data_IF_289628267997
#
_entry.id   IF_289628267997
#
_cell.length_a   1.000
_cell.length_b   1.000
_cell.length_c   1.000
_cell.angle_alpha   90.00
_cell.angle_beta   90.00
_cell.angle_gamma   90.00
#
_symmetry.space_group_name_H-M   'P 1'
#
loop_
_entity.id
_entity.type
_entity.pdbx_description
1 polymer ?
#
# COMPACT_ATOMS: atom_id res chain seq x y z
N UNK A 1 5.63 -0.81 0.83
CA UNK A 1 5.07 0.68 1.22
C UNK A 1 5.98 1.24 -0.18
N UNK A 2 5.42 2.52 -0.62
CA UNK A 2 5.79 3.29 -1.99
C UNK A 2 7.08 3.80 -0.98
N UNK A 3 7.75 3.65 -2.19
CA UNK A 3 9.51 3.82 -2.50
C UNK A 3 9.50 5.19 -2.60
N UNK A 4 9.84 6.59 -2.57
CA UNK A 4 10.25 7.79 -1.84
C UNK A 4 10.82 8.64 -2.65
N UNK A 5 11.64 8.60 -3.87
CA UNK A 5 12.90 8.91 -4.16
C UNK A 5 12.69 10.66 -4.08
N UNK A 6 11.63 11.51 -4.04
CA UNK A 6 11.72 12.60 -3.75
C UNK A 6 12.09 12.78 -1.79
N UNK A 7 12.41 12.28 -1.16
CA UNK A 7 12.83 11.99 0.27
C UNK A 7 13.69 11.90 0.69
N UNK A 8 14.95 11.33 -0.80
CA UNK A 8 15.98 10.54 -1.00
C UNK A 8 17.14 11.39 -1.25
N UNK A 9 17.09 12.43 -0.72
CA UNK A 9 18.78 12.87 -1.09
C UNK A 9 19.88 13.00 -0.93
N UNK A 10 20.03 11.81 -0.16
CA UNK A 10 21.51 11.26 0.82
C UNK A 10 21.77 10.30 0.20
N UNK A 11 21.46 9.49 -1.21
CA UNK A 11 21.46 8.55 -1.65
C UNK A 11 22.10 7.44 -1.47
N UNK A 12 20.59 6.71 0.02
CA UNK A 12 21.38 5.60 0.27
C UNK A 12 20.44 4.41 -0.11
N UNK A 13 19.79 4.82 -1.01
CA UNK A 13 18.75 3.62 -1.66
C UNK A 13 19.73 3.68 -3.01
N UNK A 14 19.22 2.15 -3.31
CA UNK A 14 19.67 1.66 -4.75
C UNK A 14 18.93 1.79 -6.22
N UNK A 15 18.95 1.50 -7.20
CA UNK A 15 18.49 1.72 -7.78
C UNK A 15 17.20 1.65 -7.98
N UNK A 16 16.02 1.76 -8.82
CA UNK A 16 14.53 1.41 -8.78
C UNK A 16 14.54 -0.14 -9.29
N UNK A 17 14.87 -0.04 -10.07
CA UNK A 17 15.11 -1.89 -10.65
C UNK A 17 15.72 -2.43 -9.65
N UNK A 18 16.73 -2.47 -9.04
CA UNK A 18 17.31 -3.47 -7.96
C UNK A 18 16.77 -3.29 -7.14
N UNK A 19 15.78 -2.13 -6.79
CA UNK A 19 15.19 -2.69 -5.65
C UNK A 19 13.64 -3.39 -5.74
N UNK A 20 13.27 -2.99 -7.01
CA UNK A 20 11.83 -3.81 -7.42
C UNK A 20 12.20 -5.44 -7.47
N UNK A 21 13.28 -5.81 -7.71
CA UNK A 21 14.36 -7.13 -7.97
C UNK A 21 14.52 -7.54 -6.26
N UNK A 22 15.41 -7.14 -5.68
CA UNK A 22 16.00 -6.96 -4.20
C UNK A 22 14.44 -7.10 -2.92
N UNK A 23 13.57 -5.97 -3.09
CA UNK A 23 12.78 -6.21 -2.26
C UNK A 23 11.25 -5.89 -2.56
N UNK A 24 10.92 -5.76 -3.94
CA UNK A 24 9.79 -5.56 -4.42
C UNK A 24 8.78 -6.87 -4.14
N UNK A 25 7.06 -6.82 -4.15
CA UNK A 25 6.65 -8.42 -4.20
C UNK A 25 6.18 -8.95 -6.04
N UNK A 26 7.66 -9.51 -5.99
CA UNK A 26 7.39 -9.88 -7.42
C UNK A 26 6.15 -11.43 -6.85
N UNK A 27 5.82 -11.73 -8.52
CA UNK A 27 4.57 -13.12 -8.51
C UNK A 27 5.27 -13.99 -7.67
N UNK A 28 6.51 -14.32 -7.79
CA UNK A 28 6.82 -15.70 -7.71
C UNK A 28 6.93 -15.61 -5.75
N UNK A 29 7.17 -14.37 -5.52
CA UNK A 29 6.96 -13.69 -3.96
C UNK A 29 5.70 -13.82 -3.17
N UNK A 30 4.83 -13.32 -4.15
CA UNK A 30 3.25 -13.49 -4.07
C UNK A 30 2.90 -14.99 -3.87
N UNK A 31 3.31 -16.18 -4.84
CA UNK A 31 3.09 -17.63 -5.16
C UNK A 31 3.41 -18.64 -3.66
N UNK A 32 4.46 -17.78 -2.74
CA UNK A 32 4.81 -18.57 -1.23
C UNK A 32 4.04 -17.86 -0.39
N UNK A 33 3.10 -16.79 -0.58
CA UNK A 33 2.33 -16.28 0.50
C UNK A 33 1.31 -16.93 0.86
N UNK A 34 0.81 -17.20 2.03
CA UNK A 34 -0.03 -18.23 2.90
C UNK A 34 -1.16 -17.95 1.65
N UNK A 35 -2.20 -19.02 1.34
CA UNK A 35 -3.23 -19.15 0.02
C UNK A 35 -4.41 -17.83 0.90
N UNK A 36 -4.53 -17.46 2.49
CA UNK A 36 -5.49 -16.45 2.88
C UNK A 36 -4.66 -15.29 3.23
N UNK A 37 -3.56 -14.79 2.91
CA UNK A 37 -2.75 -13.99 3.06
C UNK A 37 -3.66 -12.58 1.97
N UNK A 38 -3.72 -11.47 2.47
CA UNK A 38 -3.79 -10.31 1.95
C UNK A 38 -2.49 -9.31 1.22
N UNK A 39 -2.42 -8.91 0.67
CA UNK A 39 -1.13 -7.63 0.56
C UNK A 39 -2.49 -6.47 0.60
N UNK A 40 -1.45 -5.53 1.03
CA UNK A 40 -2.09 -4.43 1.58
C UNK A 40 -1.17 -2.85 1.09
N UNK A 41 -1.59 -1.51 1.08
CA UNK A 41 -0.74 -0.93 0.50
C UNK A 41 -1.38 0.40 0.50
N UNK A 42 -1.04 1.36 0.97
CA UNK A 42 -1.58 2.31 1.31
C UNK A 42 -1.43 3.95 0.44
N UNK A 43 -0.82 3.44 -0.77
CA UNK A 43 -1.65 4.34 -2.26
C UNK A 43 -0.52 5.77 -2.05
N UNK A 44 -0.01 6.49 -3.50
CA UNK A 44 -0.21 5.98 -4.46
C UNK A 44 0.65 4.65 -4.81
N UNK A 45 0.46 3.77 -5.27
CA UNK A 45 1.51 2.33 -6.13
C UNK A 45 2.29 2.89 -7.31
N UNK A 46 3.92 2.86 -7.29
CA UNK A 46 4.43 2.57 -8.24
C UNK A 46 4.63 1.16 -8.40
N UNK A 47 3.29 0.95 -9.12
CA UNK A 47 3.62 -0.61 -9.98
C UNK A 47 4.63 -1.00 -11.04
N UNK A 48 5.21 -2.28 -10.89
CA UNK A 48 6.45 -2.43 -11.16
C UNK A 48 7.41 -2.42 -10.89
N UNK A 49 7.38 -1.65 -9.17
CA UNK A 49 8.48 -1.51 -7.97
C UNK A 49 8.06 -1.89 -7.48
N UNK A 50 7.35 -1.90 -6.01
CA UNK A 50 7.17 -2.14 -4.88
C UNK A 50 6.16 -3.36 -5.47
N UNK A 51 5.13 -3.50 -5.96
CA UNK A 51 4.11 -4.64 -6.51
C UNK A 51 4.37 -4.83 -8.19
N UNK A 52 4.46 -5.87 -8.28
CA UNK A 52 4.15 -6.05 -10.17
C UNK A 52 3.17 -6.15 -10.32
N UNK A 53 2.70 -5.36 -11.91
CA UNK A 53 1.78 -4.75 -12.05
C UNK A 53 0.85 -6.15 -11.77
N UNK A 54 0.90 -7.05 -13.03
CA UNK A 54 0.17 -8.13 -12.83
C UNK A 54 -0.53 -8.66 -11.77
N UNK A 55 0.06 -8.48 -10.65
CA UNK A 55 -0.60 -8.68 -8.82
C UNK A 55 -2.19 -7.73 -8.75
N UNK A 56 -1.96 -6.57 -9.62
CA UNK A 56 -3.04 -5.55 -9.05
C UNK A 56 -4.24 -6.23 -9.12
N UNK A 57 -4.89 -6.64 -9.86
CA UNK A 57 -5.89 -7.39 -10.19
C UNK A 57 -6.44 -8.53 -9.24
N UNK A 58 -5.41 -8.68 -8.31
CA UNK A 58 -5.52 -10.14 -7.86
C UNK A 58 -6.47 -10.20 -6.71
N UNK A 59 -7.51 -10.71 -6.90
CA UNK A 59 -8.44 -10.43 -5.23
C UNK A 59 -8.00 -10.54 -4.07
N UNK A 60 -6.88 -11.07 -3.81
CA UNK A 60 -5.98 -11.13 -2.25
C UNK A 60 -5.08 -9.57 -2.13
N UNK A 61 -5.16 -8.67 -3.22
CA UNK A 61 -4.79 -7.49 -3.31
C UNK A 61 -5.59 -6.77 -2.64
N UNK A 62 -5.72 -5.99 -1.71
CA UNK A 62 -7.02 -5.06 -0.99
C UNK A 62 -7.03 -3.10 -1.24
N UNK A 63 -5.67 -3.13 -2.25
CA UNK A 63 -5.66 -1.38 -2.73
C UNK A 63 -6.75 -0.50 -2.67
N UNK A 64 -7.42 -1.13 -3.72
CA UNK A 64 -9.16 -0.27 -3.50
C UNK A 64 -9.55 -0.16 -2.91
N UNK A 65 -9.80 -1.78 -2.20
CA UNK A 65 -10.59 -1.75 -0.66
C UNK A 65 -10.42 -0.81 0.12
N UNK A 66 -8.90 -0.88 0.50
CA UNK A 66 -8.06 0.33 1.44
C UNK A 66 -8.97 1.48 1.43
N UNK A 67 -8.48 2.27 -0.33
CA UNK A 67 -9.22 3.64 -0.32
C UNK A 67 -10.80 3.82 -0.25
N UNK A 68 -11.64 3.09 -0.46
CA UNK A 68 -13.04 2.81 -0.46
C UNK A 68 -13.26 2.42 1.03
N UNK A 69 -12.97 1.80 1.92
CA UNK A 69 -12.97 1.67 3.21
C UNK A 69 -12.30 3.06 4.27
N UNK A 70 -11.38 3.69 3.64
CA UNK A 70 -11.28 5.15 4.12
C UNK A 70 -11.93 6.19 3.99
N UNK A 71 -13.18 6.01 2.81
CA UNK A 71 -13.98 6.76 3.23
C UNK A 71 -15.07 6.50 4.36
N UNK A 72 -15.83 5.08 4.79
CA UNK A 72 -16.47 5.08 5.81
C UNK A 72 -15.44 5.19 7.15
N UNK A 73 -14.17 5.17 7.23
CA UNK A 73 -13.29 5.63 8.55
C UNK A 73 -13.38 7.10 8.46
N UNK A 74 -13.65 7.76 7.57
CA UNK A 74 -13.32 9.29 8.03
C UNK A 74 -14.56 10.04 8.33
N UNK A 75 -15.61 9.45 7.18
CA UNK A 75 -17.03 9.60 7.58
C UNK A 75 -17.44 8.89 9.69
N UNK A 76 -17.00 8.39 9.77
CA UNK A 76 -16.99 8.04 11.73
C UNK A 76 -16.17 8.81 12.21
N UNK A 77 -14.96 9.14 11.94
CA UNK A 77 -14.16 10.04 12.41
C UNK A 77 -15.02 11.34 12.50
N UNK A 78 -15.35 11.96 11.64
CA UNK A 78 -15.75 13.42 11.54
C UNK A 78 -17.37 13.13 11.90
N UNK A 79 -18.32 12.29 11.71
CA UNK A 79 -19.27 12.22 12.92
C UNK A 79 -18.97 12.36 14.23
N UNK A 80 -18.14 11.69 14.66
CA UNK A 80 -17.39 11.64 16.49
C UNK A 80 -17.51 12.74 16.41
N UNK A 81 -16.43 13.67 15.69
CA UNK A 81 -15.81 14.96 15.76
C UNK A 81 -17.45 16.02 16.08
N UNK A 82 -18.20 15.80 15.02
CA UNK A 82 -19.47 16.81 14.57
C UNK A 82 -20.23 16.02 15.60
N UNK A 83 -21.05 14.95 16.61
CA UNK A 83 -22.34 14.73 17.34
C UNK A 83 -21.28 14.73 18.85
N UNK A 84 -20.03 14.09 19.30
CA UNK A 84 -19.84 14.01 20.70
C UNK A 84 -18.85 15.08 21.62
N UNK A 85 -18.50 15.74 20.48
CA UNK A 85 -17.72 17.18 20.87
C UNK A 85 -16.22 16.88 21.50
N UNK A 86 -15.27 17.52 21.17
CA UNK A 86 -14.14 16.58 21.69
C UNK A 86 -13.67 17.14 23.61
N UNK A 87 -13.98 16.24 23.43
CA UNK A 87 -14.67 16.04 25.93
C UNK A 87 -13.54 14.88 25.42
N UNK A 88 -12.49 14.88 26.03
CA UNK A 88 -11.64 13.94 26.31
C UNK A 88 -10.45 14.99 27.03
#
# INVERSE_FOLDING_TARGET
>A
LRIQNERQQQGYLPSLDEYSRVWGLSHDRFNKLSPHAFVMHPGPVNEGIEISSELMRNKNVLIEKQVANGVAVRMAILHKFATLGILT
#
